data_IF_034846173502
#
_entry.id   IF_034846173502
#
_cell.length_a   1.000
_cell.length_b   1.000
_cell.length_c   1.000
_cell.angle_alpha   90.00
_cell.angle_beta   90.00
_cell.angle_gamma   90.00
#
_symmetry.space_group_name_H-M   'P 1'
#
loop_
_entity.id
_entity.type
_entity.pdbx_description
1 polymer ?
#
# COMPACT_ATOMS: atom_id res chain seq x y z
N UNK A 1 -8.73 11.42 -8.57
CA UNK A 1 -9.30 10.73 -6.82
C UNK A 1 -7.44 10.86 -6.47
N UNK A 2 -7.73 11.76 -5.10
CA UNK A 2 -6.40 11.70 -4.82
C UNK A 2 -5.78 10.68 -3.28
N UNK A 3 -5.08 9.72 -3.39
CA UNK A 3 -4.55 8.52 -2.70
C UNK A 3 -3.77 9.56 -1.88
N UNK A 4 -3.45 8.91 -0.39
CA UNK A 4 -2.56 9.15 0.46
C UNK A 4 -2.06 8.45 1.26
N UNK A 5 -0.98 8.03 1.37
CA UNK A 5 -0.27 7.65 2.08
C UNK A 5 -1.33 7.20 3.48
N UNK A 6 -1.28 5.91 4.26
CA UNK A 6 -1.84 5.93 5.65
C UNK A 6 -0.89 6.50 6.73
N UNK A 7 0.26 6.22 6.39
CA UNK A 7 1.37 6.81 7.64
C UNK A 7 2.14 7.75 7.19
N UNK A 8 2.74 8.57 6.36
CA UNK A 8 3.36 9.42 6.31
C UNK A 8 2.54 10.98 5.54
N UNK A 9 1.31 10.43 4.91
CA UNK A 9 0.56 11.26 4.71
C UNK A 9 0.74 12.01 3.14
N UNK A 10 1.76 11.26 2.96
CA UNK A 10 1.93 12.04 1.96
C UNK A 10 1.22 11.42 0.51
N UNK A 11 0.77 12.80 -0.43
CA UNK A 11 0.05 12.40 -1.69
C UNK A 11 0.62 11.40 -2.89
N UNK A 12 -0.24 10.62 -3.32
CA UNK A 12 0.12 9.40 -4.07
C UNK A 12 0.18 9.39 -5.28
N UNK A 13 0.53 8.85 -6.54
CA UNK A 13 -0.66 8.59 -7.70
C UNK A 13 -0.82 7.17 -7.51
N UNK A 14 -2.06 7.18 -8.00
CA UNK A 14 -2.30 5.79 -7.87
C UNK A 14 -1.93 4.18 -8.50
N UNK A 15 -0.95 4.65 -9.60
CA UNK A 15 -0.20 3.59 -9.87
C UNK A 15 1.57 3.57 -8.89
N UNK A 16 1.35 4.47 -8.27
CA UNK A 16 3.01 4.12 -7.05
C UNK A 16 2.00 3.93 -5.67
N UNK A 17 0.75 3.37 -5.54
CA UNK A 17 0.39 3.23 -4.07
C UNK A 17 -0.01 2.01 -4.03
N UNK A 18 1.08 1.30 -3.02
CA UNK A 18 0.67 0.01 -2.60
C UNK A 18 -0.80 -0.02 -1.63
N UNK A 19 -1.56 -1.25 -2.04
CA UNK A 19 -2.75 -1.28 -1.47
C UNK A 19 -2.76 -2.07 -0.30
N UNK A 20 -2.86 -1.93 0.58
CA UNK A 20 -3.54 -2.89 1.89
C UNK A 20 -5.13 -3.33 1.55
N UNK A 21 -4.85 -4.31 1.14
CA UNK A 21 -6.50 -5.13 0.56
C UNK A 21 -7.54 -5.46 2.30
N UNK A 22 -6.65 -5.64 3.38
CA UNK A 22 -7.12 -6.03 4.60
C UNK A 22 -7.76 -4.99 5.44
N UNK A 23 -6.87 -3.67 5.12
CA UNK A 23 -7.51 -2.38 6.27
C UNK A 23 -7.98 -1.16 4.98
N UNK A 24 -7.84 -1.52 3.95
CA UNK A 24 -8.28 -0.71 2.69
C UNK A 24 -7.51 0.31 2.64
N UNK A 25 -6.19 0.57 2.97
CA UNK A 25 -5.57 1.49 3.25
C UNK A 25 -4.29 1.95 2.39
N UNK A 26 -3.87 2.17 1.78
CA UNK A 26 -2.76 2.90 0.69
C UNK A 26 -1.55 3.40 1.39
N UNK A 27 -0.53 3.08 0.69
CA UNK A 27 0.85 3.21 1.48
C UNK A 27 1.50 3.70 0.89
N UNK A 28 2.92 4.54 0.80
CA UNK A 28 3.55 5.02 -0.48
C UNK A 28 4.59 3.97 -0.70
N UNK A 29 5.10 3.23 0.31
CA UNK A 29 6.28 2.30 0.12
C UNK A 29 6.46 1.04 1.43
N UNK A 30 6.98 0.10 1.01
CA UNK A 30 6.65 -1.40 1.88
C UNK A 30 7.13 -0.95 3.40
N UNK A 31 7.91 -0.05 3.75
CA UNK A 31 8.31 0.74 4.91
C UNK A 31 7.51 1.37 5.16
N UNK A 32 6.44 2.16 5.03
CA UNK A 32 5.11 2.66 5.63
C UNK A 32 4.19 1.50 5.77
N UNK A 33 4.03 0.56 4.88
CA UNK A 33 3.07 -0.12 5.48
C UNK A 33 3.59 -1.25 6.76
N UNK A 34 4.87 -1.63 6.90
CA UNK A 34 5.73 -2.30 7.79
C UNK A 34 5.49 -1.29 9.33
N UNK A 35 5.70 0.01 9.35
CA UNK A 35 5.35 0.62 10.31
C UNK A 35 4.53 0.81 10.40
N UNK A 36 3.44 1.44 9.70
CA UNK A 36 1.85 1.59 10.02
C UNK A 36 1.56 -0.03 11.02
N UNK A 37 1.81 -1.19 10.44
CA UNK A 37 1.80 -2.35 11.17
C UNK A 37 2.23 -2.64 12.30
N UNK A 38 3.83 -2.67 12.75
CA UNK A 38 4.27 -2.57 14.02
C UNK A 38 3.71 -1.26 14.98
N UNK A 39 3.38 -0.59 14.53
CA UNK A 39 2.80 0.68 15.59
C UNK A 39 1.32 0.20 16.18
N UNK A 40 1.16 -1.01 15.61
CA UNK A 40 -0.29 -1.63 16.38
C UNK A 40 -0.29 -2.91 16.29
N UNK A 41 -0.11 -3.73 17.87
CA UNK A 41 -0.26 -5.22 17.78
C UNK A 41 -1.56 -5.43 17.62
N UNK A 42 -2.43 -4.94 17.44
CA UNK A 42 -3.93 -5.49 17.16
C UNK A 42 -4.26 -5.69 15.42
N UNK A 43 -3.06 -5.28 14.49
CA UNK A 43 -3.25 -5.20 13.74
C UNK A 43 -1.35 -6.62 13.06
N UNK A 44 -1.08 -7.24 13.67
CA UNK A 44 -0.13 -7.70 13.51
C UNK A 44 -0.63 -9.63 12.94
N UNK A 45 -1.71 -9.63 12.46
CA UNK A 45 -2.25 -10.81 12.13
C UNK A 45 -2.05 -10.99 10.34
N UNK A 46 -1.50 -10.61 9.95
CA UNK A 46 -1.45 -9.92 8.72
C UNK A 46 0.12 -11.25 8.28
N UNK A 47 -0.29 -12.39 7.76
CA UNK A 47 1.17 -13.00 6.71
C UNK A 47 1.43 -12.09 5.00
N UNK A 48 2.67 -12.15 5.36
CA UNK A 48 3.20 -11.47 4.34
C UNK A 48 2.64 -11.87 3.06
N UNK A 49 1.64 -12.39 3.03
CA UNK A 49 1.62 -12.87 1.78
C UNK A 49 0.37 -12.65 0.57
N UNK A 50 -0.59 -11.65 1.61
CA UNK A 50 -1.83 -11.12 0.95
C UNK A 50 -1.35 -9.45 0.29
N UNK A 51 -0.58 -9.02 0.43
CA UNK A 51 -0.32 -7.49 -0.35
C UNK A 51 -0.47 -8.06 -2.14
N UNK A 52 -1.27 -7.78 -2.50
CA UNK A 52 -1.42 -7.92 -3.84
C UNK A 52 -0.74 -6.56 -4.55
N UNK A 53 -0.09 -6.72 -5.35
CA UNK A 53 0.26 -5.23 -6.38
C UNK A 53 -0.46 -5.57 -7.42
N UNK A 54 -1.35 -4.43 -7.59
CA UNK A 54 -2.19 -4.34 -8.57
C UNK A 54 -1.75 -2.88 -9.74
N UNK A 55 -0.61 -4.67 -10.05
CA UNK A 55 -0.09 -3.83 -11.30
C UNK A 55 -1.20 -4.17 -12.76
N UNK A 56 -1.36 -2.82 -13.31
CA UNK A 56 -2.05 -2.75 -14.32
C UNK A 56 -1.00 -2.61 -15.29
N UNK A 57 -1.12 -3.65 -16.03
CA UNK A 57 0.35 -3.51 -16.96
C UNK A 57 -0.17 -2.68 -18.50
N UNK A 58 0.58 -1.43 -18.42
CA UNK A 58 0.68 -0.73 -19.67
C UNK A 58 1.51 -1.26 -20.45
N UNK A 59 0.64 -1.75 -21.51
CA UNK A 59 1.53 -2.51 -22.75
C UNK A 59 1.89 -1.23 -23.95
N UNK A 60 2.51 -0.82 -23.63
CA UNK A 60 3.91 0.28 -24.47
C UNK A 60 4.34 -0.64 -25.31
N UNK A 61 3.92 -0.77 -26.96
CA UNK A 61 4.12 -2.00 -27.75
C UNK A 61 4.40 -0.85 -29.00
N UNK A 62 5.90 -0.26 -29.18
CA UNK A 62 6.11 0.66 -30.13
C UNK A 62 5.59 0.11 -31.71
#
# INVERSE_FOLDING_TARGET
>A
MEIKCSYCKQRLEEEHALWDRRHDKYFCSYECLDGWQLEDPKKNGVAREEVGHHTMVCHHRE
#
